data_IF_228160063738
#
_entry.id   IF_228160063738
#
_cell.length_a   1.000
_cell.length_b   1.000
_cell.length_c   1.000
_cell.angle_alpha   90.00
_cell.angle_beta   90.00
_cell.angle_gamma   90.00
#
_symmetry.space_group_name_H-M   'P 1'
#
loop_
_entity.id
_entity.type
_entity.pdbx_description
1 polymer ?
#
# COMPACT_ATOMS: atom_id res chain seq x y z
N UNK A 1 23.47 -7.50 13.72
CA UNK A 1 22.53 -8.59 13.37
C UNK A 1 23.47 -8.64 12.32
N UNK A 2 24.49 -9.74 11.85
CA UNK A 2 24.88 -9.94 11.41
C UNK A 2 24.40 -10.85 9.53
N UNK A 3 24.24 -10.22 8.84
CA UNK A 3 23.58 -10.83 7.30
C UNK A 3 24.48 -12.20 6.79
N UNK A 4 24.77 -12.88 7.42
CA UNK A 4 25.63 -14.29 6.68
C UNK A 4 24.62 -15.35 6.18
N UNK A 5 24.38 -15.07 5.40
CA UNK A 5 23.94 -16.25 4.85
C UNK A 5 24.22 -17.80 4.72
N UNK A 6 23.35 -18.56 5.38
CA UNK A 6 23.79 -19.99 5.48
C UNK A 6 24.71 -20.23 4.12
N UNK A 7 25.54 -21.40 4.49
CA UNK A 7 26.48 -21.78 3.36
C UNK A 7 26.29 -23.21 2.87
N UNK A 8 25.14 -23.56 3.81
CA UNK A 8 24.51 -24.73 2.94
C UNK A 8 23.15 -24.28 1.99
N UNK A 9 22.30 -25.85 1.39
CA UNK A 9 21.35 -24.83 0.09
C UNK A 9 19.88 -24.70 1.99
N UNK A 10 19.94 -25.49 2.53
CA UNK A 10 19.05 -25.05 3.75
C UNK A 10 19.12 -23.54 4.48
N UNK A 11 17.83 -23.13 5.00
CA UNK A 11 18.05 -21.89 5.69
C UNK A 11 17.91 -22.65 7.35
N UNK A 12 18.88 -22.35 8.15
CA UNK A 12 18.39 -22.59 9.56
C UNK A 12 17.64 -22.11 10.34
N UNK A 13 17.14 -22.33 11.04
CA UNK A 13 15.93 -21.87 12.27
C UNK A 13 16.32 -20.42 12.76
N UNK A 14 18.02 -20.52 12.75
CA UNK A 14 18.27 -19.25 13.35
C UNK A 14 18.35 -17.91 12.37
N UNK A 15 18.62 -18.43 11.10
CA UNK A 15 18.54 -17.51 10.13
C UNK A 15 17.30 -17.24 9.60
N UNK A 16 16.50 -17.88 9.65
CA UNK A 16 14.93 -17.18 9.28
C UNK A 16 14.11 -16.37 10.43
N UNK A 17 14.53 -17.07 12.06
CA UNK A 17 14.32 -16.43 12.56
C UNK A 17 14.96 -14.60 12.75
N UNK A 18 15.88 -14.84 12.35
CA UNK A 18 17.13 -13.45 11.96
C UNK A 18 16.04 -12.26 11.01
N UNK A 19 15.84 -13.20 10.08
CA UNK A 19 15.56 -12.24 8.85
C UNK A 19 13.68 -12.27 9.54
N UNK A 20 12.87 -13.11 10.15
CA UNK A 20 11.14 -12.52 10.45
C UNK A 20 11.78 -11.43 11.59
N UNK A 21 12.87 -11.28 12.56
CA UNK A 21 13.16 -9.97 13.28
C UNK A 21 13.61 -8.77 12.82
N UNK A 22 14.22 -9.00 11.32
CA UNK A 22 14.85 -7.63 10.60
C UNK A 22 13.60 -7.24 10.33
N UNK A 23 12.60 -8.30 9.38
CA UNK A 23 11.14 -7.85 8.81
C UNK A 23 10.64 -7.06 9.72
N UNK A 24 10.32 -7.99 10.89
CA UNK A 24 9.52 -6.75 12.24
C UNK A 24 10.01 -5.14 12.83
N UNK A 25 11.39 -5.54 12.70
CA UNK A 25 11.80 -3.75 12.93
C UNK A 25 11.69 -3.00 11.96
N UNK A 26 11.87 -3.37 10.28
CA UNK A 26 11.54 -2.67 9.20
C UNK A 26 10.18 -2.13 8.79
N UNK A 27 9.32 -3.43 9.13
CA UNK A 27 8.18 -3.34 8.57
C UNK A 27 7.02 -2.63 9.82
N UNK A 28 6.68 -2.99 11.29
CA UNK A 28 6.29 -2.48 12.10
C UNK A 28 6.76 -1.70 13.26
N UNK A 29 8.12 -1.39 13.28
CA UNK A 29 9.05 -0.53 13.85
C UNK A 29 9.62 0.32 13.24
N UNK A 30 9.30 0.64 11.63
CA UNK A 30 9.82 1.56 11.12
C UNK A 30 11.44 1.74 11.04
N UNK A 31 11.84 0.81 11.95
CA UNK A 31 13.51 0.90 11.23
C UNK A 31 14.04 0.23 9.85
N UNK A 32 15.38 1.60 9.60
CA UNK A 32 15.84 1.47 7.94
C UNK A 32 17.22 0.23 8.07
N UNK A 33 17.50 -0.39 7.44
CA UNK A 33 18.40 -1.17 6.31
C UNK A 33 19.47 -0.26 6.74
N UNK A 34 19.31 0.86 5.84
CA UNK A 34 20.21 1.74 5.81
C UNK A 34 19.23 3.21 5.17
N UNK A 35 19.52 3.56 6.23
CA UNK A 35 18.17 5.03 6.54
C UNK A 35 19.15 6.24 6.58
N UNK A 36 18.50 7.33 6.22
CA UNK A 36 18.99 8.75 6.14
C UNK A 36 20.30 9.27 4.72
N UNK A 37 20.02 8.07 3.78
CA UNK A 37 20.65 8.38 2.66
C UNK A 37 20.29 9.39 1.95
N UNK A 38 20.70 10.48 1.76
CA UNK A 38 20.10 11.73 0.56
C UNK A 38 20.65 11.63 -0.58
N UNK A 39 20.31 12.27 -1.53
CA UNK A 39 20.40 12.28 -3.10
C UNK A 39 21.39 12.98 -2.85
N UNK A 40 21.97 12.46 -3.84
CA UNK A 40 23.34 13.42 -4.61
C UNK A 40 23.28 13.63 -6.02
N UNK A 41 23.17 14.93 -5.98
CA UNK A 41 23.33 15.87 -7.74
C UNK A 41 24.60 15.48 -7.89
N UNK A 42 25.37 15.34 -8.76
CA UNK A 42 26.83 15.78 -9.43
C UNK A 42 26.21 16.28 -11.08
N UNK A 43 27.45 17.32 -10.80
CA UNK A 43 27.36 18.33 -11.88
C UNK A 43 28.73 17.81 -12.93
N UNK A 44 28.39 17.29 -14.28
CA UNK A 44 29.35 16.82 -15.30
C UNK A 44 29.78 17.95 -16.21
N UNK A 45 30.93 18.62 -16.41
CA UNK A 45 31.77 18.99 -17.03
C UNK A 45 32.28 19.46 -18.24
N UNK A 46 31.47 18.13 -18.93
CA UNK A 46 31.06 18.35 -20.38
C UNK A 46 32.98 17.29 -20.93
N UNK A 47 34.28 17.53 -19.61
CA UNK A 47 35.24 16.42 -19.93
C UNK A 47 35.34 15.36 -19.67
N UNK A 48 34.53 14.80 -18.87
CA UNK A 48 33.94 13.61 -18.22
C UNK A 48 34.30 13.29 -16.53
N UNK A 49 34.26 14.93 -16.09
CA UNK A 49 34.67 15.11 -14.28
C UNK A 49 33.52 15.46 -13.72
N UNK A 50 33.17 15.02 -12.66
CA UNK A 50 31.83 15.05 -12.07
C UNK A 50 31.86 15.62 -10.52
N UNK A 51 31.35 16.99 -9.97
CA UNK A 51 31.53 17.42 -9.23
C UNK A 51 30.48 17.25 -8.13
N UNK A 52 30.39 17.06 -6.80
CA UNK A 52 29.00 16.80 -5.89
C UNK A 52 28.95 18.70 -5.75
N UNK A 53 27.70 18.86 -6.37
CA UNK A 53 26.93 19.75 -6.04
C UNK A 53 25.60 20.07 -5.49
N UNK A 54 25.65 18.69 -4.87
CA UNK A 54 24.13 18.39 -4.15
C UNK A 54 23.78 19.42 -3.01
N UNK A 55 24.99 20.03 -2.11
CA UNK A 55 24.98 20.85 -0.75
C UNK A 55 24.24 22.38 -1.64
N UNK A 56 24.49 22.81 -3.01
CA UNK A 56 24.53 23.78 -3.60
C UNK A 56 23.38 23.67 -4.48
N UNK A 57 22.70 22.99 -5.21
CA UNK A 57 21.66 22.98 -5.67
C UNK A 57 20.23 22.62 -4.97
N UNK A 58 20.77 22.39 -3.32
CA UNK A 58 19.80 22.18 -2.25
C UNK A 58 19.35 20.89 -2.38
N UNK A 59 19.67 19.77 -3.41
CA UNK A 59 19.28 18.52 -3.58
C UNK A 59 19.24 17.71 -2.42
N UNK A 60 20.36 17.92 -1.56
CA UNK A 60 20.80 16.61 -0.56
C UNK A 60 20.18 16.67 1.01
N UNK A 61 18.52 17.01 0.82
CA UNK A 61 17.68 16.84 2.08
C UNK A 61 18.22 15.65 2.51
N UNK A 62 18.15 15.91 4.39
CA UNK A 62 18.03 14.90 5.08
C UNK A 62 17.59 14.04 5.15
N UNK A 63 16.58 13.77 4.19
CA UNK A 63 15.78 12.13 4.68
C UNK A 63 16.07 11.39 3.79
N UNK A 64 15.93 10.26 4.20
CA UNK A 64 15.69 8.82 3.10
C UNK A 64 15.56 8.52 2.08
N UNK A 65 16.36 9.39 1.00
CA UNK A 65 16.16 9.42 -0.33
C UNK A 65 15.84 8.25 -1.12
N UNK A 66 14.91 8.23 -1.85
CA UNK A 66 15.08 6.41 -2.75
C UNK A 66 14.68 6.79 -4.20
N UNK A 67 13.91 7.28 -4.39
CA UNK A 67 13.68 7.60 -5.95
C UNK A 67 13.98 9.24 -6.78
N UNK A 68 14.28 9.45 -7.75
CA UNK A 68 14.38 10.35 -8.00
C UNK A 68 13.55 10.13 -9.87
N UNK A 69 12.80 11.13 -10.45
CA UNK A 69 11.81 10.92 -11.97
C UNK A 69 12.16 12.39 -12.38
N UNK A 70 12.74 13.03 -13.55
CA UNK A 70 12.89 13.51 -14.02
C UNK A 70 12.06 13.96 -15.29
N UNK A 71 11.54 15.82 -15.11
CA UNK A 71 10.39 15.92 -16.26
C UNK A 71 9.98 17.54 -16.26
N UNK A 72 9.58 17.58 -17.50
CA UNK A 72 9.46 19.70 -17.36
C UNK A 72 7.95 19.46 -17.32
N UNK A 73 7.77 20.10 -15.33
CA UNK A 73 6.45 19.75 -14.76
C UNK A 73 5.78 21.13 -15.59
N UNK A 74 6.61 22.31 -15.44
CA UNK A 74 5.57 23.90 -15.65
C UNK A 74 5.96 23.63 -16.96
N UNK A 75 6.58 23.59 -17.90
CA UNK A 75 6.67 23.18 -19.49
C UNK A 75 7.77 24.45 -20.11
N UNK A 76 8.42 25.11 -18.95
CA UNK A 76 9.57 25.85 -19.45
C UNK A 76 10.96 25.46 -20.09
N UNK A 77 10.62 24.34 -20.26
CA UNK A 77 12.38 24.00 -20.65
C UNK A 77 13.26 23.42 -20.15
N UNK A 78 13.37 23.89 -18.75
CA UNK A 78 13.97 23.46 -17.66
C UNK A 78 13.40 22.14 -17.09
N UNK A 79 14.24 21.07 -17.02
CA UNK A 79 14.03 19.72 -16.14
C UNK A 79 14.08 19.91 -14.61
N UNK A 80 12.84 19.71 -14.34
CA UNK A 80 12.59 19.63 -12.72
C UNK A 80 12.74 18.09 -12.57
N UNK A 81 12.99 18.06 -10.65
CA UNK A 81 13.16 16.97 -10.10
C UNK A 81 11.85 16.73 -9.69
N UNK A 82 11.36 15.28 -9.33
CA UNK A 82 9.91 14.55 -8.62
C UNK A 82 11.18 13.88 -7.66
N UNK A 83 10.98 14.17 -6.39
CA UNK A 83 11.80 13.28 -5.74
C UNK A 83 10.64 12.51 -4.72
N UNK A 84 11.62 11.03 -4.26
CA UNK A 84 10.63 10.48 -3.38
C UNK A 84 11.79 10.30 -2.29
N UNK A 85 10.73 9.86 -1.15
CA UNK A 85 11.53 9.69 0.33
C UNK A 85 11.04 8.58 0.92
N UNK A 86 11.27 7.92 1.59
CA UNK A 86 10.91 6.92 2.93
C UNK A 86 10.29 7.57 3.57
N UNK A 87 11.18 8.86 4.44
CA UNK A 87 10.80 9.17 5.39
C UNK A 87 10.15 10.72 4.45
N UNK A 88 9.39 11.38 6.30
CA UNK A 88 8.34 12.32 5.43
C UNK A 88 9.42 13.74 5.32
N UNK A 89 9.24 14.83 4.24
CA UNK A 89 8.29 14.93 3.43
C UNK A 89 9.03 13.44 2.28
N UNK A 90 7.44 12.60 2.22
CA UNK A 90 7.73 11.64 1.15
C UNK A 90 7.99 11.99 -0.16
N UNK A 91 6.81 13.20 -0.29
CA UNK A 91 7.40 13.88 -2.16
C UNK A 91 7.67 15.07 -2.15
N UNK A 92 8.33 15.65 -2.79
CA UNK A 92 8.77 16.65 -3.36
C UNK A 92 9.25 17.12 -4.70
N UNK A 93 8.21 18.10 -5.50
CA UNK A 93 8.89 18.85 -6.40
C UNK A 93 9.59 19.94 -6.56
N UNK A 94 10.47 19.47 -7.44
CA UNK A 94 11.76 20.46 -7.25
C UNK A 94 11.87 21.53 -8.94
N UNK A 95 11.27 22.64 -8.35
CA UNK A 95 11.28 23.34 -9.57
C UNK A 95 12.62 24.09 -10.23
N UNK A 96 12.88 23.46 -11.05
CA UNK A 96 14.60 23.93 -11.85
C UNK A 96 14.30 25.29 -12.04
N UNK A 97 15.44 26.39 -11.53
CA UNK A 97 15.37 27.93 -12.09
C UNK A 97 16.73 28.41 -12.44
N UNK A 98 17.47 27.92 -12.55
CA UNK A 98 19.17 28.10 -13.24
C UNK A 98 18.64 28.58 -14.65
N UNK A 99 19.58 29.57 -14.78
CA UNK A 99 20.09 29.91 -16.44
C UNK A 99 19.72 28.80 -17.20
N UNK A 100 18.95 28.40 -18.23
CA UNK A 100 19.28 27.11 -19.30
C UNK A 100 18.81 28.46 -20.41
N UNK A 101 19.89 27.65 -21.64
CA UNK A 101 19.69 27.83 -22.48
C UNK A 101 18.48 27.55 -24.06
N UNK A 102 18.34 27.36 -25.51
CA UNK A 102 17.84 26.93 -25.90
C UNK A 102 17.27 25.47 -25.51
N UNK A 103 16.48 25.04 -25.40
CA UNK A 103 15.88 23.63 -25.79
C UNK A 103 14.93 23.04 -26.19
N UNK A 104 14.96 21.67 -26.69
CA UNK A 104 14.21 20.89 -27.77
C UNK A 104 13.05 19.94 -26.57
N UNK A 105 11.82 19.66 -26.73
CA UNK A 105 11.01 18.41 -25.84
C UNK A 105 10.64 17.67 -27.48
N UNK A 106 10.65 16.22 -27.13
CA UNK A 106 10.10 15.46 -28.47
C UNK A 106 9.20 14.42 -27.52
N UNK A 107 8.34 14.08 -28.08
CA UNK A 107 7.07 13.04 -27.73
C UNK A 107 7.16 12.37 -28.97
N UNK A 108 7.43 10.71 -28.44
CA UNK A 108 7.36 10.29 -30.09
C UNK A 108 5.94 8.95 -29.71
N UNK A 109 5.31 8.64 -31.16
CA UNK A 109 4.22 7.87 -31.11
C UNK A 109 4.69 6.61 -32.46
N UNK A 110 4.89 5.38 -32.26
CA UNK A 110 4.56 4.39 -32.85
C UNK A 110 3.60 4.14 -33.20
N UNK A 111 3.47 3.74 -34.74
CA UNK A 111 2.29 2.58 -35.48
C UNK A 111 2.81 1.93 -36.29
N UNK A 112 3.94 1.50 -36.13
CA UNK A 112 4.56 0.22 -36.57
C UNK A 112 5.09 -0.52 -35.87
N UNK A 113 5.43 0.63 -34.60
CA UNK A 113 6.33 -0.70 -33.48
C UNK A 113 5.50 -0.19 -32.39
N UNK A 114 5.66 -0.69 -31.12
CA UNK A 114 5.02 -0.33 -29.69
C UNK A 114 5.05 1.23 -29.83
N UNK A 115 3.72 1.00 -29.42
CA UNK A 115 2.83 2.95 -29.09
C UNK A 115 3.51 3.71 -28.64
N UNK A 116 4.23 3.35 -27.64
CA UNK A 116 5.21 4.25 -26.72
C UNK A 116 6.65 4.70 -27.22
N UNK A 117 7.21 4.18 -28.75
CA UNK A 117 8.17 3.72 -29.02
C UNK A 117 9.79 3.67 -28.29
N UNK A 118 9.88 2.91 -27.48
CA UNK A 118 10.55 2.54 -26.36
C UNK A 118 11.41 2.20 -27.35
N UNK A 119 12.28 2.37 -27.06
CA UNK A 119 13.87 2.12 -27.82
C UNK A 119 13.99 2.44 -29.02
N UNK A 120 13.13 3.56 -29.48
CA UNK A 120 13.42 4.76 -30.46
C UNK A 120 14.94 5.50 -30.17
N UNK A 121 15.69 5.91 -30.69
CA UNK A 121 17.14 6.52 -31.02
C UNK A 121 16.63 8.09 -32.08
N UNK A 122 16.98 9.03 -31.19
CA UNK A 122 16.62 10.66 -31.85
C UNK A 122 18.05 10.90 -31.63
N UNK A 123 18.28 11.45 -33.04
CA UNK A 123 19.65 12.53 -32.96
C UNK A 123 19.38 13.64 -33.50
N UNK A 124 19.81 14.54 -32.49
CA UNK A 124 19.47 15.99 -33.02
C UNK A 124 20.77 16.68 -33.32
N UNK A 125 20.85 17.40 -34.80
CA UNK A 125 22.06 17.79 -35.33
C UNK A 125 22.16 19.31 -34.84
N UNK A 126 22.88 19.90 -35.09
CA UNK A 126 23.55 21.35 -34.61
C UNK A 126 24.89 21.14 -35.37
N UNK A 127 24.79 22.64 -35.21
CA UNK A 127 26.14 22.97 -35.48
C UNK A 127 27.58 22.55 -35.07
N UNK A 128 28.23 21.45 -35.09
CA UNK A 128 29.74 21.12 -34.95
C UNK A 128 29.14 19.94 -34.05
N UNK A 129 28.36 19.66 -33.85
CA UNK A 129 27.86 18.82 -32.78
C UNK A 129 26.36 18.18 -32.65
N UNK A 130 26.49 16.75 -32.02
CA UNK A 130 24.88 15.66 -32.33
C UNK A 130 24.87 15.49 -31.06
N UNK A 131 23.46 16.00 -30.66
CA UNK A 131 22.96 15.53 -29.43
C UNK A 131 22.10 13.75 -30.00
N UNK A 132 22.20 13.13 -28.78
CA UNK A 132 21.38 11.56 -29.03
C UNK A 132 21.05 11.48 -27.97
N UNK A 133 19.48 10.82 -27.90
CA UNK A 133 19.02 9.57 -26.52
C UNK A 133 18.30 8.87 -27.09
N UNK A 134 18.04 7.97 -26.43
CA UNK A 134 17.24 6.57 -26.10
C UNK A 134 16.15 6.61 -25.58
N UNK A 135 14.72 6.98 -26.21
CA UNK A 135 13.68 6.57 -25.49
C UNK A 135 13.92 5.48 -24.51
N UNK A 136 13.56 4.71 -23.09
CA UNK A 136 13.85 3.89 -22.42
C UNK A 136 12.68 3.46 -21.64
N UNK A 137 12.24 2.73 -20.94
CA UNK A 137 11.13 2.13 -20.29
C UNK A 137 11.97 1.60 -19.01
N UNK A 138 11.64 1.75 -17.37
CA UNK A 138 12.55 1.45 -16.67
C UNK A 138 13.85 2.62 -15.97
N UNK A 139 13.59 3.50 -15.67
CA UNK A 139 14.99 4.25 -15.25
C UNK A 139 14.77 4.76 -13.63
N UNK A 140 15.69 5.30 -12.56
CA UNK A 140 16.08 5.21 -11.79
C UNK A 140 15.27 3.97 -10.74
N UNK A 141 14.96 4.00 -9.41
CA UNK A 141 14.91 2.88 -8.40
C UNK A 141 13.34 3.30 -8.03
N UNK A 142 12.51 2.38 -8.21
CA UNK A 142 11.15 2.12 -7.85
C UNK A 142 10.38 3.27 -8.64
N UNK A 143 10.52 4.30 -9.79
CA UNK A 143 10.13 5.57 -10.61
C UNK A 143 10.17 4.89 -11.90
N UNK A 144 9.61 6.17 -12.75
CA UNK A 144 9.86 6.56 -14.04
C UNK A 144 10.23 7.65 -14.51
N UNK A 145 10.79 8.33 -14.73
CA UNK A 145 11.23 9.93 -15.87
C UNK A 145 10.04 9.94 -16.72
N UNK A 146 9.61 10.98 -17.50
CA UNK A 146 8.92 11.41 -18.49
C UNK A 146 9.63 10.75 -19.90
N UNK A 147 8.72 10.12 -20.75
CA UNK A 147 8.98 9.65 -21.96
C UNK A 147 9.36 10.65 -22.54
N UNK A 148 9.01 11.94 -22.73
CA UNK A 148 9.22 13.26 -23.25
C UNK A 148 10.55 13.34 -23.26
N UNK A 149 11.45 12.54 -24.55
CA UNK A 149 13.14 13.33 -24.96
C UNK A 149 13.65 14.40 -24.73
N UNK A 150 14.26 15.16 -23.87
CA UNK A 150 14.30 16.40 -23.72
C UNK A 150 16.09 17.19 -24.24
N UNK A 151 16.18 17.65 -24.87
CA UNK A 151 17.23 18.32 -25.61
C UNK A 151 18.17 19.35 -25.00
N UNK A 152 18.99 19.60 -24.17
CA UNK A 152 19.85 21.03 -23.83
C UNK A 152 20.37 21.49 -25.38
N UNK A 153 19.86 22.46 -25.73
CA UNK A 153 20.48 23.19 -27.12
C UNK A 153 21.35 24.24 -26.67
N UNK A 154 21.74 24.76 -25.61
CA UNK A 154 22.65 25.79 -25.35
C UNK A 154 22.20 27.32 -25.91
N UNK A 155 23.36 27.59 -26.50
CA UNK A 155 23.16 28.70 -27.53
C UNK A 155 22.56 28.01 -28.92
N UNK A 156 22.52 27.37 -29.00
CA UNK A 156 22.40 27.18 -30.70
C UNK A 156 20.40 27.28 -31.10
N UNK A 157 20.65 28.60 -31.84
CA UNK A 157 19.22 28.68 -32.10
C UNK A 157 18.97 27.82 -33.40
N UNK A 158 19.33 26.83 -34.11
CA UNK A 158 19.06 26.50 -35.35
C UNK A 158 19.48 25.02 -35.43
N UNK A 159 18.82 24.02 -35.60
CA UNK A 159 18.71 22.84 -35.61
C UNK A 159 18.80 22.12 -37.21
N UNK A 160 19.84 21.44 -37.42
CA UNK A 160 20.31 20.93 -39.01
C UNK A 160 19.43 20.40 -39.25
N UNK A 161 19.05 19.08 -38.10
CA UNK A 161 18.10 17.87 -38.71
C UNK A 161 17.86 17.20 -37.37
N UNK A 162 16.46 16.86 -37.09
CA UNK A 162 16.41 15.70 -36.97
C UNK A 162 15.97 14.74 -37.20
N UNK A 163 16.45 13.74 -36.94
CA UNK A 163 16.50 12.19 -36.68
C UNK A 163 15.60 11.03 -36.25
N UNK A 164 15.21 10.28 -36.28
CA UNK A 164 14.57 9.58 -35.58
C UNK A 164 14.82 7.93 -36.65
N UNK A 165 15.52 7.10 -35.11
CA UNK A 165 15.48 5.35 -35.54
C UNK A 165 14.79 4.86 -34.86
N UNK A 166 13.53 4.13 -35.43
CA UNK A 166 12.73 3.49 -35.17
C UNK A 166 12.55 1.98 -34.29
N UNK A 167 12.54 1.37 -33.03
CA UNK A 167 12.68 0.38 -32.67
C UNK A 167 12.57 -0.86 -33.72
N UNK A 168 11.88 -1.14 -35.02
CA UNK A 168 11.45 -2.07 -35.73
C UNK A 168 12.75 -1.31 -36.94
N UNK A 169 13.73 -0.31 -37.09
CA UNK A 169 15.19 -0.39 -37.38
C UNK A 169 14.39 1.34 -38.89
N UNK A 170 13.23 1.12 -39.05
CA UNK A 170 13.07 2.24 -39.47
C UNK A 170 13.58 3.61 -39.20
N UNK A 171 14.29 4.84 -40.49
CA UNK A 171 13.92 5.78 -40.11
C UNK A 171 13.55 7.03 -40.65
N UNK A 172 13.67 8.23 -40.08
CA UNK A 172 12.60 9.36 -40.43
C UNK A 172 13.65 10.14 -39.99
N UNK A 173 13.47 11.22 -41.45
CA UNK A 173 13.98 13.09 -40.76
C UNK A 173 13.08 13.42 -40.94
N UNK A 174 12.78 13.88 -39.47
CA UNK A 174 11.00 14.96 -39.18
C UNK A 174 11.93 16.72 -39.42
N UNK A 175 10.83 17.26 -40.31
CA UNK A 175 10.43 18.55 -40.30
C UNK A 175 10.13 19.43 -40.03
N UNK A 176 10.29 20.79 -39.76
CA UNK A 176 9.57 21.79 -38.79
C UNK A 176 9.58 21.84 -37.40
N UNK A 177 10.84 21.05 -36.71
CA UNK A 177 10.97 21.22 -35.35
C UNK A 177 12.19 22.54 -35.49
N UNK A 178 11.93 23.11 -34.53
CA UNK A 178 12.08 24.73 -33.84
C UNK A 178 12.79 24.76 -32.32
N UNK A 179 13.95 25.51 -32.49
CA UNK A 179 14.63 25.27 -31.03
C UNK A 179 12.92 26.16 -29.98
N UNK A 180 13.10 25.67 -28.67
CA UNK A 180 12.52 26.36 -27.60
C UNK A 180 11.06 26.05 -27.76
N UNK A 181 11.25 24.81 -28.34
CA UNK A 181 9.31 24.29 -28.54
C UNK A 181 9.56 22.62 -28.27
N UNK A 182 8.24 21.97 -28.26
CA UNK A 182 7.88 21.01 -28.13
C UNK A 182 6.68 20.39 -29.19
N UNK A 183 7.18 18.82 -29.60
CA UNK A 183 6.44 18.32 -30.83
C UNK A 183 6.16 17.06 -30.36
N UNK A 184 5.56 16.60 -31.33
CA UNK A 184 4.67 15.17 -31.12
C UNK A 184 5.14 14.92 -32.69
N UNK A 185 6.24 13.87 -32.60
CA UNK A 185 6.76 13.38 -33.93
C UNK A 185 5.95 11.49 -33.79
N UNK A 186 5.15 11.41 -35.13
CA UNK A 186 4.40 10.15 -35.05
C UNK A 186 5.22 9.74 -36.51
N UNK A 187 5.52 8.01 -36.05
CA UNK A 187 5.97 7.10 -37.28
C UNK A 187 5.60 7.48 -38.19
N UNK A 188 6.00 7.85 -39.35
CA UNK A 188 5.83 7.22 -40.90
C UNK A 188 5.19 9.13 -41.12
N UNK A 189 4.88 10.04 -40.01
CA UNK A 189 4.57 11.77 -40.12
C UNK A 189 6.33 12.36 -40.80
N UNK A 190 5.84 13.65 -42.49
CA UNK A 190 6.81 13.96 -42.32
C UNK A 190 7.15 15.27 -41.79
N UNK A 191 6.16 15.75 -41.01
CA UNK A 191 6.12 16.92 -40.11
C UNK A 191 5.94 16.68 -38.54
N UNK A 192 7.13 17.16 -38.01
CA UNK A 192 6.60 17.55 -36.46
C UNK A 192 5.37 18.18 -35.98
N UNK A 193 4.33 17.67 -35.16
CA UNK A 193 3.22 18.19 -34.80
C UNK A 193 3.78 19.02 -33.21
N UNK A 194 3.88 20.80 -33.39
CA UNK A 194 3.80 21.67 -32.74
C UNK A 194 2.60 21.22 -31.39
N UNK A 195 3.26 21.05 -30.28
CA UNK A 195 2.61 20.53 -28.58
C UNK A 195 2.11 22.52 -28.47
N UNK A 196 0.90 22.70 -27.60
CA UNK A 196 0.88 23.82 -27.15
C UNK A 196 1.97 23.79 -25.93
N UNK A 197 2.38 25.13 -25.33
CA UNK A 197 3.45 25.43 -24.26
C UNK A 197 1.87 24.65 -22.88
N UNK A 198 2.56 23.69 -21.70
CA UNK A 198 1.65 23.55 -20.81
C UNK A 198 1.75 24.92 -19.96
N UNK A 199 0.96 24.84 -19.44
CA UNK A 199 0.15 25.83 -18.36
C UNK A 199 0.00 25.05 -17.21
N UNK A 200 0.61 24.79 -16.18
CA UNK A 200 0.32 24.21 -14.84
C UNK A 200 0.11 25.42 -14.20
N UNK A 201 -0.47 25.44 -13.31
CA UNK A 201 -0.78 26.25 -12.12
C UNK A 201 0.83 26.62 -11.15
N UNK A 202 0.84 27.59 -11.04
CA UNK A 202 1.81 28.31 -10.26
C UNK A 202 1.63 27.52 -8.78
N UNK A 203 2.33 26.41 -8.32
CA UNK A 203 2.29 25.63 -6.86
C UNK A 203 2.86 26.73 -5.63
N UNK A 204 2.26 27.79 -5.63
CA UNK A 204 2.56 28.20 -4.04
C UNK A 204 3.18 27.27 -3.26
N UNK A 205 4.44 27.71 -2.80
CA UNK A 205 4.87 26.42 -1.50
C UNK A 205 3.81 26.80 0.07
N UNK A 206 2.95 25.78 -0.04
CA UNK A 206 1.92 26.20 1.17
C UNK A 206 2.92 25.87 2.34
N UNK A 207 2.84 26.30 3.24
CA UNK A 207 3.11 25.84 4.29
C UNK A 207 2.83 24.63 4.89
N UNK A 208 3.43 23.72 4.86
CA UNK A 208 3.30 22.78 5.31
C UNK A 208 2.35 22.17 7.13
N UNK A 209 1.63 22.67 6.71
CA UNK A 209 0.48 22.12 7.76
C UNK A 209 0.39 21.00 7.89
N UNK A 210 0.75 20.72 9.71
CA UNK A 210 0.83 19.34 9.98
C UNK A 210 -0.47 18.39 10.06
N UNK A 211 -0.56 17.30 8.92
CA UNK A 211 -2.22 16.70 9.37
C UNK A 211 -2.05 16.58 10.40
N UNK A 212 -2.92 17.67 11.45
CA UNK A 212 -3.39 17.18 12.38
C UNK A 212 -3.97 15.65 12.49
N UNK A 213 -3.25 14.49 13.15
CA UNK A 213 -4.01 13.35 13.49
C UNK A 213 -5.89 13.29 13.98
N UNK A 214 -6.31 13.05 12.58
CA UNK A 214 -7.52 13.20 12.80
C UNK A 214 -7.78 11.90 13.64
N UNK A 215 -8.85 12.15 14.90
CA UNK A 215 -8.31 10.93 15.64
C UNK A 215 -8.69 9.40 14.97
N UNK A 216 -7.67 8.63 15.33
CA UNK A 216 -7.54 7.50 14.65
C UNK A 216 -9.20 7.00 14.04
N UNK A 217 -9.16 7.17 12.46
CA UNK A 217 -9.95 6.82 11.90
C UNK A 217 -10.31 5.54 12.05
N UNK A 218 -11.92 4.80 11.83
CA UNK A 218 -12.12 3.61 11.56
C UNK A 218 -11.86 3.01 10.67
N UNK A 219 -10.71 2.15 10.81
CA UNK A 219 -9.97 1.25 9.77
C UNK A 219 -11.04 0.23 9.22
N UNK A 220 -12.21 0.26 8.36
CA UNK A 220 -12.77 -0.84 7.87
C UNK A 220 -12.06 -1.76 6.79
N UNK A 221 -11.85 -2.82 7.02
CA UNK A 221 -10.91 -3.16 6.44
C UNK A 221 -11.66 -4.68 5.55
N UNK A 222 -12.87 -4.66 4.96
CA UNK A 222 -13.17 -5.83 4.54
C UNK A 222 -12.11 -6.35 3.53
N UNK A 223 -12.58 -8.30 3.78
CA UNK A 223 -11.71 -9.06 3.67
C UNK A 223 -11.70 -9.30 1.89
N UNK A 224 -10.98 -9.64 0.97
CA UNK A 224 -11.06 -10.17 -0.49
C UNK A 224 -11.62 -11.98 -0.16
N UNK A 225 -11.19 -12.52 0.18
CA UNK A 225 -11.16 -13.91 0.61
C UNK A 225 -11.54 -13.89 2.42
N UNK A 226 -12.65 -14.95 2.29
CA UNK A 226 -13.41 -15.18 4.19
C UNK A 226 -12.06 -15.87 4.70
N UNK A 227 -11.69 -15.60 5.89
CA UNK A 227 -10.66 -16.40 6.68
C UNK A 227 -11.80 -17.31 8.05
N UNK A 228 -11.77 -18.52 7.91
CA UNK A 228 -12.22 -19.43 8.62
C UNK A 228 -11.83 -19.40 9.73
N UNK A 229 -12.69 -19.21 11.06
CA UNK A 229 -12.69 -18.86 12.27
C UNK A 229 -13.57 -19.65 13.06
N UNK A 230 -13.74 -21.05 12.42
CA UNK A 230 -15.05 -21.66 13.74
C UNK A 230 -14.39 -22.35 14.72
N UNK A 231 -13.34 -22.96 14.15
CA UNK A 231 -12.86 -23.70 15.84
C UNK A 231 -11.83 -22.58 16.81
N UNK A 232 -12.19 -21.22 16.42
CA UNK A 232 -11.42 -20.17 17.14
C UNK A 232 -12.22 -19.79 18.71
N UNK A 233 -11.53 -20.42 19.93
CA UNK A 233 -11.79 -20.63 21.04
C UNK A 233 -12.42 -18.74 21.69
N UNK A 234 -13.99 -18.56 21.91
CA UNK A 234 -14.35 -17.46 22.58
C UNK A 234 -15.00 -17.98 23.92
N UNK A 235 -14.28 -18.67 25.20
CA UNK A 235 -14.46 -18.66 26.35
C UNK A 235 -15.54 -17.52 27.12
N UNK A 236 -16.21 -18.35 27.68
CA UNK A 236 -17.03 -17.48 28.98
C UNK A 236 -17.10 -17.86 30.11
N UNK A 237 -17.10 -17.28 30.83
CA UNK A 237 -17.45 -17.75 32.67
C UNK A 237 -18.31 -18.82 32.91
N UNK A 238 -19.37 -18.69 31.53
CA UNK A 238 -20.61 -19.96 31.81
C UNK A 238 -20.11 -21.57 30.76
N UNK A 239 -19.57 -20.82 29.83
CA UNK A 239 -19.27 -21.93 29.13
C UNK A 239 -17.63 -21.68 28.35
N UNK A 240 -16.82 -22.17 29.46
CA UNK A 240 -15.23 -21.87 29.21
C UNK A 240 -14.64 -22.72 27.53
N UNK A 241 -15.43 -23.67 27.26
CA UNK A 241 -14.45 -24.21 26.24
C UNK A 241 -15.81 -23.88 24.73
N UNK A 242 -16.47 -22.63 25.08
CA UNK A 242 -16.99 -22.02 23.66
C UNK A 242 -16.43 -21.72 22.42
N UNK A 243 -16.58 -21.77 21.69
CA UNK A 243 -15.83 -21.89 20.20
C UNK A 243 -16.77 -20.73 19.14
N UNK A 244 -16.36 -19.94 18.38
CA UNK A 244 -17.45 -19.51 16.98
C UNK A 244 -18.31 -20.26 16.32
N UNK A 245 -17.83 -21.90 16.14
CA UNK A 245 -18.65 -22.63 15.80
C UNK A 245 -19.91 -22.77 16.70
N UNK A 246 -20.44 -22.34 18.05
CA UNK A 246 -21.04 -22.31 18.48
C UNK A 246 -22.46 -21.60 18.39
N UNK A 247 -21.79 -20.34 17.48
CA UNK A 247 -23.06 -19.06 16.88
C UNK A 247 -23.22 -19.49 15.40
N UNK A 248 -23.08 -21.03 15.12
CA UNK A 248 -23.04 -21.03 13.69
C UNK A 248 -24.68 -21.06 13.12
N UNK A 249 -25.00 -20.44 11.56
CA UNK A 249 -26.24 -20.24 11.46
C UNK A 249 -26.50 -18.91 11.87
N UNK A 250 -25.35 -17.49 12.29
CA UNK A 250 -25.74 -16.26 12.59
C UNK A 250 -24.55 -15.60 12.22
N UNK A 251 -24.85 -13.93 12.03
CA UNK A 251 -23.46 -13.29 11.76
C UNK A 251 -23.12 -13.27 12.91
N UNK A 252 -21.76 -13.04 13.28
CA UNK A 252 -21.20 -12.89 14.94
C UNK A 252 -20.44 -11.73 14.68
N UNK A 253 -20.87 -10.42 15.79
CA UNK A 253 -19.73 -10.05 15.58
C UNK A 253 -18.57 -10.31 17.04
N UNK A 254 -17.72 -10.10 16.51
CA UNK A 254 -16.44 -10.48 17.99
C UNK A 254 -15.85 -9.08 18.35
N UNK A 255 -16.28 -8.64 19.37
CA UNK A 255 -15.71 -6.88 19.99
C UNK A 255 -14.75 -7.42 20.80
N UNK A 256 -13.67 -7.06 20.65
CA UNK A 256 -12.35 -6.66 21.48
C UNK A 256 -12.03 -5.44 22.44
N UNK A 257 -12.16 -5.39 23.84
CA UNK A 257 -12.76 -4.05 24.40
C UNK A 257 -12.05 -3.82 25.43
N UNK A 258 -11.62 -3.25 26.61
CA UNK A 258 -10.75 -2.97 27.69
C UNK A 258 -12.04 -2.29 28.85
N UNK A 259 -11.62 -1.98 29.73
CA UNK A 259 -12.56 -1.79 30.79
C UNK A 259 -11.82 0.03 31.12
N UNK A 260 -10.61 0.43 30.63
CA UNK A 260 -10.16 1.53 30.52
C UNK A 260 -10.30 2.33 28.88
N UNK A 261 -10.76 1.58 27.88
CA UNK A 261 -11.38 1.80 26.98
C UNK A 261 -12.58 3.11 26.56
N UNK A 262 -12.49 4.34 26.49
CA UNK A 262 -13.52 5.17 26.37
C UNK A 262 -14.06 4.96 25.25
N UNK A 263 -13.59 4.66 24.24
CA UNK A 263 -14.27 4.49 22.57
C UNK A 263 -15.33 3.26 22.97
N UNK A 264 -14.77 2.05 23.19
CA UNK A 264 -15.52 1.11 23.59
C UNK A 264 -16.61 1.05 24.34
N UNK A 265 -16.68 1.66 25.45
CA UNK A 265 -18.02 2.37 26.27
C UNK A 265 -19.20 3.07 25.39
N UNK A 266 -18.11 4.31 24.48
CA UNK A 266 -19.04 4.99 23.16
C UNK A 266 -20.16 3.59 22.16
N UNK A 267 -19.00 2.63 22.17
CA UNK A 267 -19.47 1.75 20.87
C UNK A 267 -20.64 0.75 21.57
N UNK A 268 -20.75 0.35 22.59
CA UNK A 268 -21.33 -0.07 23.49
C UNK A 268 -22.82 0.71 23.61
N UNK A 269 -22.60 1.79 23.86
CA UNK A 269 -24.04 2.58 23.92
C UNK A 269 -24.56 2.88 22.74
N UNK A 270 -23.84 2.67 21.33
CA UNK A 270 -24.21 2.58 19.99
C UNK A 270 -24.98 1.45 19.40
N UNK A 271 -24.24 0.32 20.10
CA UNK A 271 -24.96 -1.06 19.94
C UNK A 271 -26.50 -0.57 20.96
N UNK A 272 -26.03 -0.67 22.23
CA UNK A 272 -27.67 -0.36 22.70
C UNK A 272 -28.32 0.06 22.27
N UNK A 273 -28.24 1.70 21.62
CA UNK A 273 -29.37 2.60 20.93
C UNK A 273 -29.85 1.48 19.76
N UNK A 274 -29.20 1.03 19.11
CA UNK A 274 -29.56 0.30 17.46
C UNK A 274 -29.68 -0.95 18.25
N UNK A 275 -30.31 -1.67 19.13
CA UNK A 275 -30.52 -3.14 19.47
C UNK A 275 -31.35 -3.96 18.82
N UNK A 276 -32.51 -3.14 18.73
CA UNK A 276 -33.55 -3.87 18.14
C UNK A 276 -33.19 -3.75 16.17
N UNK A 277 -32.59 -3.00 15.81
CA UNK A 277 -32.35 -3.24 14.32
C UNK A 277 -30.85 -4.26 14.18
N UNK A 278 -30.27 -4.33 15.01
CA UNK A 278 -28.96 -5.37 15.13
C UNK A 278 -29.99 -6.51 15.22
N UNK A 279 -30.29 -6.95 16.04
CA UNK A 279 -31.32 -7.94 16.52
C UNK A 279 -32.07 -8.62 15.17
N UNK A 280 -32.95 -7.42 14.81
CA UNK A 280 -33.85 -7.37 13.48
C UNK A 280 -32.65 -8.07 12.30
N UNK A 281 -31.79 -8.15 12.45
CA UNK A 281 -30.86 -8.48 11.25
C UNK A 281 -29.69 -10.23 11.58
N UNK A 282 -30.15 -10.79 12.84
CA UNK A 282 -29.81 -11.88 13.70
C UNK A 282 -28.28 -11.39 14.01
N UNK A 283 -27.97 -10.46 14.53
CA UNK A 283 -26.23 -10.32 14.52
C UNK A 283 -26.36 -11.02 16.15
N UNK A 284 -25.16 -11.49 16.18
CA UNK A 284 -24.72 -11.52 17.41
C UNK A 284 -23.71 -11.04 18.09
N UNK A 285 -23.85 -9.92 18.99
CA UNK A 285 -22.75 -9.60 19.76
C UNK A 285 -21.82 -10.35 20.68
N UNK A 286 -20.64 -10.76 20.54
CA UNK A 286 -19.73 -11.34 21.54
C UNK A 286 -18.72 -10.46 22.00
N UNK A 287 -18.53 -9.52 23.13
CA UNK A 287 -17.81 -8.76 23.73
C UNK A 287 -16.39 -9.68 24.47
N UNK A 288 -15.79 -9.70 23.84
CA UNK A 288 -14.38 -10.12 24.81
C UNK A 288 -13.59 -9.05 25.77
N UNK A 289 -13.41 -9.08 26.86
CA UNK A 289 -12.38 -8.38 27.17
C UNK A 289 -11.35 -8.82 27.42
N UNK A 290 -10.50 -7.78 27.28
CA UNK A 290 -8.81 -7.90 26.78
C UNK A 290 -8.00 -7.85 27.75
N UNK A 291 -8.62 -7.50 29.14
CA UNK A 291 -7.74 -6.78 30.43
C UNK A 291 -7.22 -8.09 31.83
N UNK A 292 -7.47 -8.90 31.33
CA UNK A 292 -7.63 -10.66 31.68
C UNK A 292 -8.72 -10.62 32.91
N UNK A 293 -8.31 -11.81 33.60
CA UNK A 293 -9.73 -12.32 34.90
C UNK A 293 -9.48 -11.32 36.05
N UNK A 294 -8.82 -10.76 36.39
CA UNK A 294 -8.82 -9.77 37.62
C UNK A 294 -9.52 -8.64 37.07
N UNK A 295 -10.17 -8.28 35.57
CA UNK A 295 -10.92 -7.39 35.41
C UNK A 295 -12.35 -7.58 35.49
N UNK A 296 -12.41 -8.51 35.14
CA UNK A 296 -13.84 -10.03 35.18
C UNK A 296 -14.97 -9.35 35.89
N UNK A 297 -15.22 -8.86 36.76
CA UNK A 297 -15.67 -8.39 37.69
C UNK A 297 -16.64 -6.84 37.32
N UNK A 298 -15.56 -5.82 36.98
CA UNK A 298 -15.30 -4.86 36.33
C UNK A 298 -16.27 -4.78 35.10
N UNK A 299 -15.53 -5.70 34.62
CA UNK A 299 -16.28 -6.11 32.73
C UNK A 299 -17.63 -5.83 32.55
N UNK A 300 -17.75 -7.07 33.62
CA UNK A 300 -19.39 -8.28 33.89
C UNK A 300 -20.12 -6.53 34.04
N UNK A 301 -19.78 -5.92 35.28
CA UNK A 301 -20.94 -4.56 35.76
C UNK A 301 -21.36 -3.50 34.51
N UNK A 302 -19.98 -3.75 33.68
CA UNK A 302 -19.83 -2.30 32.51
C UNK A 302 -20.52 -2.98 31.95
N UNK A 303 -20.81 -4.34 31.43
CA UNK A 303 -21.45 -4.97 29.89
C UNK A 303 -22.90 -4.92 30.63
N UNK A 304 -23.40 -5.34 31.68
CA UNK A 304 -24.95 -5.01 32.35
C UNK A 304 -25.57 -3.71 32.22
N UNK A 305 -24.43 -2.77 32.18
CA UNK A 305 -25.04 -1.20 32.12
C UNK A 305 -25.86 -1.37 30.17
N UNK A 306 -25.33 -2.32 29.45
CA UNK A 306 -25.60 -2.13 28.17
C UNK A 306 -26.47 -3.58 27.84
N UNK A 307 -26.74 -4.48 28.02
CA UNK A 307 -26.97 -5.32 27.92
C UNK A 307 -26.14 -6.44 27.36
N UNK A 308 -25.14 -6.40 27.35
CA UNK A 308 -23.96 -7.10 26.31
C UNK A 308 -23.52 -7.97 26.97
N UNK A 309 -23.93 -8.81 28.19
CA UNK A 309 -23.39 -9.79 29.42
C UNK A 309 -24.09 -10.95 28.82
N UNK A 310 -24.68 -11.53 28.17
CA UNK A 310 -24.97 -12.77 27.74
C UNK A 310 -24.36 -13.63 26.92
N UNK A 311 -23.76 -13.17 26.07
CA UNK A 311 -22.45 -13.71 25.16
C UNK A 311 -20.97 -13.45 25.82
N UNK A 312 -21.06 -12.95 26.56
CA UNK A 312 -19.40 -11.65 27.07
C UNK A 312 -18.38 -12.81 27.44
N UNK A 313 -17.09 -12.65 27.25
CA UNK A 313 -16.07 -13.84 27.40
C UNK A 313 -14.97 -12.75 27.61
N UNK A 314 -13.95 -13.28 27.68
CA UNK A 314 -12.38 -12.49 27.81
C UNK A 314 -11.30 -13.29 27.09
N UNK A 315 -10.74 -12.86 26.39
CA UNK A 315 -9.31 -13.52 25.34
C UNK A 315 -8.62 -14.40 26.74
N UNK A 316 -7.74 -15.26 26.24
CA UNK A 316 -6.65 -15.98 26.26
C UNK A 316 -5.62 -15.67 25.69
N UNK A 317 -4.64 -15.95 26.10
CA UNK A 317 -3.02 -15.46 25.47
C UNK A 317 -3.21 -16.24 23.95
N UNK A 318 -3.50 -17.60 24.02
CA UNK A 318 -3.70 -18.28 22.77
C UNK A 318 -4.63 -17.72 21.40
N UNK A 319 -5.39 -17.60 21.95
CA UNK A 319 -6.27 -16.55 21.39
C UNK A 319 -5.93 -15.39 20.79
N UNK A 320 -5.03 -14.67 21.78
CA UNK A 320 -4.38 -13.22 21.41
C UNK A 320 -3.88 -13.52 20.16
N UNK A 321 -2.63 -14.60 20.13
CA UNK A 321 -1.68 -14.85 19.34
C UNK A 321 -2.57 -15.25 17.75
N UNK A 322 -3.17 -16.26 18.14
CA UNK A 322 -4.37 -16.76 17.13
C UNK A 322 -4.44 -15.65 15.95
N UNK A 323 -5.56 -14.72 16.66
CA UNK A 323 -5.87 -13.30 15.83
C UNK A 323 -4.79 -12.59 15.64
N UNK A 324 -3.81 -12.43 16.47
CA UNK A 324 -2.72 -11.46 15.32
C UNK A 324 -1.93 -12.31 14.45
N UNK A 325 -1.68 -13.57 14.64
CA UNK A 325 -1.44 -14.08 13.04
C UNK A 325 -2.44 -13.99 12.03
N UNK A 326 -4.00 -14.06 12.50
CA UNK A 326 -5.19 -14.01 11.26
C UNK A 326 -4.91 -12.69 10.91
N UNK A 327 -4.59 -11.77 11.91
CA UNK A 327 -4.49 -10.26 11.51
C UNK A 327 -3.15 -9.31 10.59
N UNK A 328 -2.08 -10.18 10.95
CA UNK A 328 -0.82 -10.40 9.88
C UNK A 328 -1.09 -11.40 8.80
N UNK A 329 -1.77 -11.83 8.45
CA UNK A 329 -2.19 -12.34 7.09
C UNK A 329 -2.97 -12.00 6.64
N UNK A 330 -3.99 -11.12 6.67
CA UNK A 330 -5.25 -9.98 6.22
C UNK A 330 -4.27 -8.73 5.96
N UNK A 331 -3.54 -8.60 6.46
CA UNK A 331 -2.94 -6.78 7.04
C UNK A 331 -1.15 -6.75 6.29
N UNK A 332 -0.73 -7.83 6.22
CA UNK A 332 0.91 -7.57 6.06
C UNK A 332 1.70 -7.37 7.05
N UNK A 333 1.02 -6.83 8.10
CA UNK A 333 1.96 -5.83 9.04
C UNK A 333 1.64 -6.92 10.48
N UNK A 334 1.94 -6.46 11.33
CA UNK A 334 1.44 -6.66 12.66
C UNK A 334 1.46 -5.01 13.17
N UNK A 335 0.50 -4.06 13.65
CA UNK A 335 0.43 -2.71 14.44
C UNK A 335 -0.45 -3.04 15.89
N UNK A 336 -0.40 -4.07 16.18
CA UNK A 336 -0.87 -4.57 17.37
C UNK A 336 -3.00 -4.62 17.18
N UNK A 337 -3.25 -4.81 18.29
CA UNK A 337 -4.97 -4.98 18.20
C UNK A 337 -4.99 -3.58 18.98
N UNK A 338 -5.68 -2.51 18.18
CA UNK A 338 -6.21 -1.37 19.01
C UNK A 338 -7.44 -1.28 19.71
N UNK A 339 -7.90 -0.89 20.61
CA UNK A 339 -9.22 -0.90 21.49
C UNK A 339 -10.25 0.45 21.23
N UNK A 340 -11.17 -0.07 19.90
CA UNK A 340 -11.96 -1.71 20.00
C UNK A 340 -11.39 -2.12 18.69
N UNK A 341 -11.15 -3.00 18.58
CA UNK A 341 -11.65 -3.62 17.15
C UNK A 341 -12.31 -4.96 17.44
N UNK A 342 -13.04 -4.94 16.11
CA UNK A 342 -14.25 -5.58 15.96
C UNK A 342 -13.95 -7.00 14.33
N UNK A 343 -14.59 -8.15 14.73
CA UNK A 343 -14.36 -8.75 13.56
C UNK A 343 -15.70 -9.49 13.31
N UNK A 344 -16.61 -8.96 12.11
CA UNK A 344 -17.66 -9.31 11.74
C UNK A 344 -17.45 -10.65 11.12
N UNK A 345 -17.90 -12.13 11.07
CA UNK A 345 -18.01 -13.00 10.63
C UNK A 345 -19.30 -13.17 10.29
N UNK A 346 -19.59 -14.17 9.50
CA UNK A 346 -20.54 -14.78 8.50
C UNK A 346 -21.39 -16.10 9.63
N UNK A 347 -22.26 -16.51 8.68
CA UNK A 347 -22.91 -17.89 9.47
C UNK A 347 -22.56 -19.28 9.54
N UNK A 348 -21.50 -18.98 8.75
CA UNK A 348 -20.55 -20.05 8.75
C UNK A 348 -18.91 -20.00 9.62
N UNK A 349 -18.99 -19.21 10.50
CA UNK A 349 -17.91 -18.88 11.11
C UNK A 349 -16.46 -18.57 9.96
N UNK A 350 -16.99 -17.47 9.12
CA UNK A 350 -16.14 -17.15 8.43
C UNK A 350 -15.77 -15.78 8.63
N UNK A 351 -14.57 -14.66 8.65
CA UNK A 351 -14.34 -13.49 8.49
C UNK A 351 -14.29 -12.90 7.65
N UNK A 352 -15.57 -12.01 7.32
CA UNK A 352 -15.25 -11.18 6.79
C UNK A 352 -14.79 -9.35 6.54
N UNK A 353 -15.23 -8.87 7.65
CA UNK A 353 -14.93 -7.23 7.56
C UNK A 353 -14.23 -7.29 9.32
N UNK A 354 -12.86 -6.72 8.98
CA UNK A 354 -11.90 -6.13 10.23
C UNK A 354 -12.45 -4.46 10.43
N UNK A 355 -12.75 -4.62 11.60
CA UNK A 355 -13.00 -2.83 12.22
C UNK A 355 -11.60 -2.78 12.92
N UNK A 356 -10.74 -1.66 13.24
CA UNK A 356 -9.91 -0.76 13.99
C UNK A 356 -10.37 0.18 14.51
N UNK A 357 -10.82 0.07 15.65
CA UNK A 357 -11.73 1.41 16.62
C UNK A 357 -12.60 1.50 16.17
N UNK A 358 -13.42 2.81 16.48
CA UNK A 358 -15.38 2.51 17.26
C UNK A 358 -15.65 2.92 15.96
N UNK A 359 -16.31 1.41 15.65
CA UNK A 359 -16.94 1.21 14.66
C UNK A 359 -18.34 2.21 14.32
N UNK A 360 -18.68 2.62 13.44
CA UNK A 360 -19.71 3.31 13.02
C UNK A 360 -21.10 2.29 12.56
N UNK A 361 -22.00 2.42 13.27
CA UNK A 361 -23.61 2.01 13.40
C UNK A 361 -23.80 1.81 11.71
N UNK A 362 -23.48 2.92 11.25
CA UNK A 362 -24.17 2.79 9.53
C UNK A 362 -22.98 1.61 8.58
N UNK A 363 -22.01 1.77 8.84
CA UNK A 363 -21.30 0.42 7.99
C UNK A 363 -21.53 -0.65 9.30
N UNK A 364 -21.56 -1.07 9.97
CA UNK A 364 -21.94 -2.13 10.56
C UNK A 364 -23.38 -2.94 10.22
N UNK A 365 -24.29 -2.03 10.67
CA UNK A 365 -25.78 -2.44 9.98
C UNK A 365 -25.50 -2.43 7.96
N UNK A 366 -24.99 -1.64 7.23
CA UNK A 366 -24.62 -2.24 6.01
C UNK A 366 -23.70 -3.69 5.93
N UNK A 367 -22.76 -3.49 6.34
CA UNK A 367 -22.03 -5.02 6.58
C UNK A 367 -22.41 -6.00 6.94
N UNK A 368 -23.69 -6.52 7.84
CA UNK A 368 -24.16 -7.06 8.45
C UNK A 368 -25.37 -7.62 7.71
N UNK A 369 -25.95 -6.46 6.62
CA UNK A 369 -26.72 -6.99 5.53
C UNK A 369 -26.28 -7.83 4.43
N UNK A 370 -25.26 -7.19 4.02
CA UNK A 370 -23.94 -8.06 2.90
C UNK A 370 -23.74 -9.08 3.41
N UNK A 371 -23.50 -9.72 4.33
CA UNK A 371 -22.63 -11.09 4.97
C UNK A 371 -24.04 -11.39 4.88
N UNK A 372 -25.07 -11.38 5.44
CA UNK A 372 -26.46 -12.70 5.17
C UNK A 372 -27.12 -12.94 4.24
N UNK A 373 -26.52 -11.94 3.25
CA UNK A 373 -27.07 -12.26 1.55
C UNK A 373 -25.52 -13.23 1.28
N UNK A 374 -24.67 -12.94 1.74
CA UNK A 374 -23.65 -13.88 0.69
C UNK A 374 -23.67 -15.59 1.02
N UNK A 375 -23.49 -16.25 -0.34
CA UNK A 375 -22.82 -17.18 -0.45
C UNK A 375 -22.26 -18.24 0.89
N UNK A 376 -22.89 -19.11 2.06
CA UNK A 376 -22.20 -19.68 2.27
C UNK A 376 -20.69 -20.71 1.94
N UNK A 377 -21.19 -20.76 0.57
CA UNK A 377 -20.58 -22.06 -0.13
C UNK A 377 -18.85 -20.97 -0.75
N UNK A 378 -19.14 -19.83 -0.80
CA UNK A 378 -17.88 -18.94 -1.84
C UNK A 378 -17.42 -18.55 -0.82
N UNK A 379 -16.04 -18.75 -0.72
CA UNK A 379 -15.00 -18.03 -0.41
C UNK A 379 -14.87 -16.44 -0.42
N UNK A 380 -15.16 -16.03 -1.25
CA UNK A 380 -14.87 -14.63 -1.80
C UNK A 380 -15.68 -13.64 -0.91
N UNK A 381 -15.52 -12.54 -0.18
CA UNK A 381 -15.74 -11.36 0.49
C UNK A 381 -16.29 -9.92 -0.58
N UNK A 382 -16.35 -10.25 -2.22
CA UNK A 382 -16.01 -9.51 -3.62
C UNK A 382 -17.76 -8.37 -3.07
N UNK A 383 -18.37 -8.77 -2.63
CA UNK A 383 -19.85 -7.84 -2.39
C UNK A 383 -19.39 -7.04 -1.20
N UNK A 384 -18.66 -7.02 -0.57
CA UNK A 384 -18.03 -5.63 0.25
C UNK A 384 -17.24 -4.91 -0.52
N UNK A 385 -17.00 -4.76 -1.39
CA UNK A 385 -15.97 -4.18 -2.29
C UNK A 385 -16.98 -3.29 -3.11
N UNK A 386 -18.37 -3.31 -3.47
CA UNK A 386 -19.20 -2.72 -3.90
C UNK A 386 -18.68 -2.77 -5.35
N UNK A 387 -19.07 -4.27 -6.10
CA UNK A 387 -19.02 -4.56 -7.33
C UNK A 387 -17.22 -4.39 -8.04
N UNK A 388 -16.29 -3.95 -7.46
CA UNK A 388 -15.14 -4.34 -7.75
C UNK A 388 -14.38 -5.20 -8.40
N UNK A 389 -13.57 -6.16 -9.23
CA UNK A 389 -13.00 -6.80 -9.80
C UNK A 389 -12.14 -7.11 -8.72
N UNK A 390 -11.80 -8.22 -8.01
CA UNK A 390 -10.77 -8.37 -6.76
C UNK A 390 -9.95 -9.81 -7.53
N UNK A 391 -8.09 -9.85 -7.62
CA UNK A 391 -7.59 -10.66 -7.57
C UNK A 391 -7.57 -11.45 -5.93
N UNK A 392 -7.94 -12.79 -6.17
CA UNK A 392 -8.01 -13.42 -4.93
C UNK A 392 -6.69 -13.95 -4.96
N UNK A 393 -6.18 -13.44 -3.64
CA UNK A 393 -4.57 -13.97 -3.01
C UNK A 393 -4.44 -15.37 -2.93
N UNK A 394 -3.41 -16.08 -3.26
CA UNK A 394 -3.13 -17.09 -2.87
C UNK A 394 -2.38 -16.96 -1.36
N UNK A 395 -3.59 -18.03 -0.73
CA UNK A 395 -2.94 -18.19 1.16
C UNK A 395 -2.56 -19.44 1.14
N UNK A 396 -1.12 -18.93 1.95
CA UNK A 396 -0.75 -20.43 2.55
C UNK A 396 -1.36 -21.35 4.13
N UNK A 397 -2.32 -21.72 3.43
CA UNK A 397 -3.16 -22.91 4.79
C UNK A 397 -2.52 -23.40 5.36
N UNK A 398 -1.15 -24.21 5.07
CA UNK A 398 0.17 -25.36 5.70
C UNK A 398 0.77 -24.21 6.76
N UNK A 399 1.35 -23.16 6.03
CA UNK A 399 1.67 -22.00 7.17
C UNK A 399 0.85 -21.90 8.45
N UNK A 400 0.04 -21.64 8.68
CA UNK A 400 -1.22 -20.95 9.18
C UNK A 400 -1.56 -22.11 10.19
N UNK A 401 -1.50 -23.46 9.30
CA UNK A 401 -2.24 -24.92 10.48
C UNK A 401 -1.07 -25.30 10.98
N UNK A 402 0.27 -24.86 10.73
CA UNK A 402 1.17 -25.37 11.63
C UNK A 402 1.40 -24.16 12.77
N UNK A 403 1.31 -22.91 12.62
CA UNK A 403 1.53 -22.10 13.22
C UNK A 403 0.53 -22.42 14.24
N UNK A 404 -1.29 -23.05 14.19
CA UNK A 404 -1.81 -22.98 15.18
C UNK A 404 -1.54 -23.92 16.36
N UNK A 405 -1.13 -25.31 15.54
CA UNK A 405 -0.90 -26.29 16.23
C UNK A 405 0.12 -26.52 17.17
N UNK A 406 1.30 -25.35 16.79
CA UNK A 406 2.22 -24.23 17.92
C UNK A 406 1.58 -23.78 18.61
N UNK A 407 0.44 -23.56 18.81
CA UNK A 407 -0.35 -22.57 19.76
C UNK A 407 -0.94 -23.26 20.37
N UNK A 408 -1.43 -24.82 20.17
CA UNK A 408 -2.09 -25.87 20.92
C UNK A 408 -3.47 -25.42 20.36
N UNK A 409 -3.63 -24.86 19.27
CA UNK A 409 -5.16 -24.77 19.17
C UNK A 409 -4.98 -25.71 17.76
N UNK A 410 -5.67 -27.20 18.20
CA UNK A 410 -5.57 -28.34 17.56
C UNK A 410 -6.51 -28.44 16.31
N UNK A 411 -7.96 -28.05 17.28
CA UNK A 411 -9.05 -27.75 16.21
C UNK A 411 -8.74 -26.82 15.03
N UNK A 412 -8.43 -25.48 15.49
CA UNK A 412 -8.00 -24.82 14.14
C UNK A 412 -7.32 -25.11 13.55
N UNK A 413 -6.65 -26.15 14.19
CA UNK A 413 -4.53 -26.62 13.31
C UNK A 413 -5.55 -27.48 12.22
N UNK A 414 -6.14 -28.32 12.36
CA UNK A 414 -6.78 -29.39 11.58
C UNK A 414 -7.48 -29.15 10.15
N UNK A 415 -8.55 -27.81 10.71
CA UNK A 415 -9.33 -27.12 9.88
C UNK A 415 -8.60 -26.28 8.63
N UNK A 416 -7.44 -25.85 8.81
CA UNK A 416 -6.60 -25.42 7.70
C UNK A 416 -5.73 -26.69 7.12
N UNK A 417 -5.25 -27.31 7.77
CA UNK A 417 -4.55 -28.43 7.51
C UNK A 417 -5.21 -29.02 5.97
N UNK A 418 -6.70 -29.27 6.26
CA UNK A 418 -7.32 -30.16 5.77
C UNK A 418 -7.76 -29.03 3.94
N UNK A 419 -7.49 -27.34 4.59
CA UNK A 419 -8.22 -26.49 3.34
C UNK A 419 -7.05 -26.12 2.65
N UNK A 420 -5.37 -26.39 3.17
CA UNK A 420 -4.02 -26.96 2.30
C UNK A 420 -3.90 -27.83 1.40
N UNK A 421 -4.34 -29.26 1.78
CA UNK A 421 -4.69 -30.50 1.05
C UNK A 421 -5.88 -30.43 -0.09
N UNK A 422 -7.26 -29.67 0.09
CA UNK A 422 -8.21 -29.77 -0.90
C UNK A 422 -7.55 -28.67 -1.97
N UNK A 423 -6.63 -27.34 -1.55
CA UNK A 423 -5.85 -26.94 -3.19
C UNK A 423 -4.95 -27.23 -3.69
N UNK A 424 -4.90 -28.91 -3.37
CA UNK A 424 -3.44 -29.30 -3.95
C UNK A 424 -4.40 -30.25 -5.01
#
# INVERSE_FOLDING_TARGET
MTSQSPTGTEATDEYEQAWASIQELTRTQGVSWSGGEQNHLFLNDGAGTFYDVSAVSHADFSDDGRAVATLDWDGDGRLDLLLRSRTAPRFRLMLNQADAGGHLSLQLVGTQCNRDAIGARVFVHLEGRVLRQTLQAGDSFLAQSSKTLHFGLGEAEQIEQVRVVWPDGSEQRVRGVEAGARYRITQGAEQAERLPASHHEQLSAAPATPVARVGTPVVRIPLIEKIPLGSLPLPSAEHPERTLADFAGRPVLINLWGVNCANCLKEFAAFQRRATQLAGRGLVIVPLNTDGPEARARAHAMLSKFGLEQNAGETHPTFMQALETVLYEVLGTSTGTPLPTSLLVDAQGQLCVLYQGKITMGDLLRDTTIVATMDPGDTSAATLHFGQRLLKRHRNWGFLARTFETYGLAALARDYSRRAEARN
#
